data_IF_193894896000
#
_entry.id   IF_193894896000
#
_cell.length_a   1.000
_cell.length_b   1.000
_cell.length_c   1.000
_cell.angle_alpha   90.00
_cell.angle_beta   90.00
_cell.angle_gamma   90.00
#
_symmetry.space_group_name_H-M   'P 1'
#
loop_
_entity.id
_entity.type
_entity.pdbx_description
1 polymer ?
#
# COMPACT_ATOMS: atom_id res chain seq x y z
N UNK A 1 59.15 -53.86 14.28
CA UNK A 1 57.84 -53.24 13.97
C UNK A 1 58.05 -51.93 14.76
N UNK A 2 57.56 -51.01 13.21
CA UNK A 2 57.12 -49.68 13.99
C UNK A 2 58.50 -48.33 13.82
N UNK A 3 59.37 -47.88 13.45
CA UNK A 3 58.85 -46.97 12.32
C UNK A 3 58.95 -45.44 13.03
N UNK A 4 59.85 -44.46 13.54
CA UNK A 4 60.54 -43.10 12.83
C UNK A 4 59.76 -41.87 12.97
N UNK A 5 60.39 -41.31 14.01
CA UNK A 5 61.07 -39.96 13.64
C UNK A 5 60.38 -39.20 12.87
N UNK A 6 59.87 -37.88 13.62
CA UNK A 6 59.57 -36.73 12.82
C UNK A 6 60.00 -35.32 13.69
N UNK A 7 60.28 -34.39 13.06
CA UNK A 7 61.14 -33.18 13.39
C UNK A 7 60.14 -32.61 13.00
N UNK A 8 60.30 -31.16 13.55
CA UNK A 8 59.73 -30.02 14.14
C UNK A 8 59.24 -29.16 12.49
N UNK A 9 58.48 -28.67 12.48
CA UNK A 9 58.08 -27.47 11.66
C UNK A 9 57.70 -26.20 12.10
N UNK A 10 58.48 -25.08 12.46
CA UNK A 10 58.01 -23.70 12.46
C UNK A 10 57.05 -22.89 12.41
N UNK A 11 56.66 -22.08 13.38
CA UNK A 11 56.01 -20.82 13.33
C UNK A 11 55.03 -19.96 12.10
N UNK A 12 54.45 -19.67 12.75
CA UNK A 12 53.76 -17.93 11.98
C UNK A 12 53.46 -17.73 10.32
N UNK A 13 52.49 -18.01 10.46
CA UNK A 13 51.24 -17.46 9.15
C UNK A 13 51.62 -15.54 9.54
N UNK A 14 52.01 -15.30 8.54
CA UNK A 14 51.61 -13.48 8.88
C UNK A 14 49.95 -13.20 8.87
N UNK A 15 50.20 -11.71 9.29
CA UNK A 15 49.00 -11.09 9.44
C UNK A 15 49.09 -10.43 8.49
N UNK A 16 48.15 -10.20 7.16
CA UNK A 16 47.95 -9.60 5.84
C UNK A 16 46.45 -9.10 5.81
N UNK A 17 46.56 -7.95 6.94
CA UNK A 17 45.07 -7.04 7.19
C UNK A 17 44.86 -6.74 5.64
N UNK A 18 44.17 -7.10 4.74
CA UNK A 18 42.97 -6.76 3.95
C UNK A 18 41.99 -6.13 4.56
N UNK A 19 42.07 -4.74 4.45
CA UNK A 19 41.28 -3.96 4.81
C UNK A 19 39.99 -4.26 3.59
N UNK A 20 38.96 -4.75 4.58
CA UNK A 20 37.73 -4.64 3.58
C UNK A 20 37.34 -3.04 3.92
N UNK A 21 36.97 -2.07 3.01
CA UNK A 21 36.49 -1.18 3.04
C UNK A 21 35.36 -1.70 2.26
N UNK A 22 34.69 -1.64 3.31
CA UNK A 22 32.91 -1.50 3.31
C UNK A 22 32.00 -0.75 2.35
N UNK A 23 31.66 -0.77 1.49
CA UNK A 23 30.95 0.14 0.56
C UNK A 23 30.09 0.85 1.65
N UNK A 24 30.38 2.31 1.60
CA UNK A 24 30.07 3.41 2.42
C UNK A 24 28.33 3.42 1.75
N UNK A 25 27.41 2.65 2.45
CA UNK A 25 26.52 2.76 2.28
C UNK A 25 25.97 4.03 2.59
N UNK A 26 26.26 5.03 1.98
CA UNK A 26 25.82 6.61 1.81
C UNK A 26 24.74 6.49 2.61
N UNK A 27 24.52 7.62 3.59
CA UNK A 27 23.49 7.75 4.60
C UNK A 27 22.16 7.76 4.27
N UNK A 28 21.37 6.72 3.72
CA UNK A 28 20.95 6.99 2.44
C UNK A 28 19.81 7.33 2.78
N UNK A 29 19.35 8.60 1.84
CA UNK A 29 17.96 9.39 1.67
C UNK A 29 16.91 8.37 1.67
N UNK A 30 16.18 8.49 2.53
CA UNK A 30 14.96 7.31 2.89
C UNK A 30 14.25 7.12 1.65
N UNK A 31 14.05 5.87 1.26
CA UNK A 31 12.95 6.15 0.20
C UNK A 31 11.83 7.17 -0.56
N UNK A 32 12.10 6.92 -2.15
CA UNK A 32 11.63 8.62 -2.45
C UNK A 32 10.01 8.13 -2.26
N UNK A 33 9.02 8.93 -2.46
CA UNK A 33 7.66 8.90 -2.04
C UNK A 33 7.06 8.00 -3.59
N UNK A 34 6.07 6.80 -2.86
CA UNK A 34 5.55 6.73 -4.25
C UNK A 34 4.54 7.42 -4.99
N UNK A 35 4.67 7.54 -6.60
CA UNK A 35 3.53 8.45 -7.19
C UNK A 35 2.70 7.54 -7.49
N UNK A 36 2.00 7.72 -8.24
CA UNK A 36 0.21 6.85 -9.01
C UNK A 36 0.97 6.38 -10.16
N UNK A 37 2.07 6.99 -11.16
CA UNK A 37 2.55 6.28 -12.26
C UNK A 37 3.65 4.82 -11.73
N UNK A 38 3.66 4.54 -10.54
CA UNK A 38 4.38 4.06 -10.01
C UNK A 38 3.18 2.40 -9.56
N UNK A 39 2.20 2.85 -9.27
CA UNK A 39 1.44 1.76 -8.63
C UNK A 39 0.04 1.93 -9.85
N UNK A 40 -0.55 0.42 -8.90
CA UNK A 40 -1.81 0.27 -9.73
C UNK A 40 -2.71 0.02 -8.70
N UNK A 41 -4.13 0.04 -8.67
CA UNK A 41 -4.98 -0.08 -7.59
C UNK A 41 -5.82 -1.62 -7.88
N UNK A 42 -5.84 -2.31 -6.58
CA UNK A 42 -6.18 -3.70 -6.94
C UNK A 42 -7.43 -3.42 -5.54
N UNK A 43 -8.54 -4.17 -6.10
CA UNK A 43 -9.50 -4.72 -5.37
C UNK A 43 -9.10 -6.26 -4.69
N UNK A 44 -9.24 -6.34 -3.33
CA UNK A 44 -8.57 -7.81 -2.55
C UNK A 44 -10.20 -7.71 -2.12
N UNK A 45 -11.04 -7.76 -1.56
CA UNK A 45 -12.02 -8.46 -1.00
C UNK A 45 -13.28 -7.32 -0.42
N UNK A 46 -14.31 -7.84 -0.66
CA UNK A 46 -15.40 -7.46 0.07
C UNK A 46 -16.26 -8.24 1.65
N UNK A 47 -17.12 -7.02 2.09
CA UNK A 47 -17.16 -7.79 3.59
C UNK A 47 -18.15 -6.77 3.52
N UNK A 48 -19.52 -7.62 3.94
CA UNK A 48 -20.71 -6.74 4.50
C UNK A 48 -20.95 -7.12 5.86
N UNK A 49 -21.30 -5.60 6.53
CA UNK A 49 -22.11 -5.77 7.88
C UNK A 49 -23.17 -4.76 7.61
N UNK A 50 -23.59 -5.47 9.01
CA UNK A 50 -25.24 -4.26 9.72
C UNK A 50 -25.03 -2.58 9.14
N UNK A 51 -25.56 -2.39 8.34
CA UNK A 51 -25.67 -0.73 7.80
C UNK A 51 -24.56 -0.58 7.21
N UNK A 52 -22.91 -1.33 7.05
CA UNK A 52 -22.45 -0.67 6.53
C UNK A 52 -21.53 -1.77 5.15
N UNK A 53 -20.46 -1.36 4.41
CA UNK A 53 -19.82 -2.34 3.89
C UNK A 53 -18.17 -1.67 3.65
N UNK A 54 -17.36 -2.67 3.87
CA UNK A 54 -15.95 -2.92 3.81
C UNK A 54 -15.54 -3.42 2.47
N UNK A 55 -14.45 -2.80 2.06
CA UNK A 55 -13.68 -2.92 0.77
C UNK A 55 -12.18 -2.83 1.30
N UNK A 56 -11.71 -4.02 1.34
CA UNK A 56 -10.41 -4.24 1.42
C UNK A 56 -9.53 -3.91 -0.11
N UNK A 57 -8.46 -2.81 -0.19
CA UNK A 57 -8.36 -2.27 -1.62
C UNK A 57 -6.44 -2.50 -1.20
N UNK A 58 -5.80 -2.06 -2.51
CA UNK A 58 -4.06 -2.51 -2.28
C UNK A 58 -3.74 -1.58 -3.30
N UNK A 59 -2.69 -0.72 -3.34
CA UNK A 59 -2.32 -0.29 -4.05
C UNK A 59 -0.84 -1.21 -4.59
N UNK A 60 -0.47 -1.81 -5.39
CA UNK A 60 0.55 -2.67 -5.85
C UNK A 60 1.47 -1.40 -6.52
N UNK A 61 2.52 -1.72 -5.91
CA UNK A 61 4.13 -1.04 -6.65
C UNK A 61 4.49 -2.04 -8.08
N UNK A 62 4.46 -0.71 -9.24
CA UNK A 62 5.34 -1.64 -10.79
C UNK A 62 6.55 -0.93 -10.68
N UNK A 63 6.62 -0.13 -9.91
CA UNK A 63 8.24 0.14 -9.87
C UNK A 63 9.07 -0.11 -8.94
N UNK A 64 10.46 0.86 -8.59
CA UNK A 64 11.58 0.95 -7.68
C UNK A 64 10.92 0.56 -6.54
N UNK A 65 11.52 0.97 -5.40
CA UNK A 65 11.45 0.85 -3.89
C UNK A 65 10.94 2.20 -3.58
N UNK A 66 9.13 2.75 -2.91
CA UNK A 66 9.33 3.82 -2.51
C UNK A 66 8.45 3.91 -1.01
N UNK A 67 7.79 4.84 -0.64
CA UNK A 67 7.15 5.36 0.26
C UNK A 67 5.95 6.23 -0.01
N UNK A 68 4.77 5.39 0.82
CA UNK A 68 3.25 5.72 1.13
C UNK A 68 3.17 6.19 2.40
N UNK A 69 2.73 7.63 2.87
CA UNK A 69 2.71 8.41 4.13
C UNK A 69 0.89 8.22 4.20
N UNK A 70 0.10 7.86 4.99
CA UNK A 70 -0.96 8.48 5.86
C UNK A 70 -2.14 7.13 4.69
N UNK A 71 -3.17 8.14 4.97
CA UNK A 71 -4.28 7.28 4.19
C UNK A 71 -4.62 7.81 2.96
N UNK A 72 -5.18 6.84 2.07
CA UNK A 72 -5.76 7.43 0.27
C UNK A 72 -6.88 8.31 0.73
N UNK A 73 -7.28 9.51 -0.35
CA UNK A 73 -8.37 10.38 -0.55
C UNK A 73 -9.25 9.76 -1.26
N UNK A 74 -10.53 9.57 -1.11
CA UNK A 74 -10.96 9.12 -1.64
C UNK A 74 -12.20 10.30 -2.62
N UNK A 75 -13.04 10.03 -3.64
CA UNK A 75 -14.15 10.76 -4.47
C UNK A 75 -15.07 10.14 -4.96
N UNK A 76 -16.23 10.22 -4.79
CA UNK A 76 -17.20 9.29 -4.99
C UNK A 76 -17.93 10.10 -6.45
N UNK A 77 -18.32 9.54 -7.53
CA UNK A 77 -18.21 10.08 -8.87
C UNK A 77 -19.77 9.15 -8.98
N UNK A 78 -20.86 10.15 -9.66
CA UNK A 78 -21.63 10.45 -10.68
C UNK A 78 -21.29 9.39 -12.06
N UNK A 79 -23.09 9.40 -12.53
CA UNK A 79 -22.49 8.37 -13.77
C UNK A 79 -21.84 8.81 -14.50
N UNK A 80 -21.48 10.14 -14.42
CA UNK A 80 -20.78 10.99 -16.08
C UNK A 80 -20.02 11.15 -15.24
N UNK A 81 -19.49 11.16 -13.91
CA UNK A 81 -17.85 11.20 -13.51
C UNK A 81 -17.94 12.39 -12.73
N UNK A 82 -18.79 13.20 -12.87
CA UNK A 82 -18.96 14.57 -11.54
C UNK A 82 -18.44 13.89 -9.63
N UNK A 83 -17.89 14.50 -9.48
CA UNK A 83 -17.45 14.75 -8.08
C UNK A 83 -18.54 14.61 -7.05
N UNK A 84 -19.40 13.49 -5.97
CA UNK A 84 -20.48 13.57 -5.51
C UNK A 84 -19.85 14.38 -4.03
N UNK A 85 -20.03 15.55 -3.59
CA UNK A 85 -19.52 16.10 -2.30
C UNK A 85 -19.95 15.86 -1.70
N UNK A 86 -19.89 15.04 -0.70
CA UNK A 86 -19.74 14.46 0.96
C UNK A 86 -18.59 14.44 1.61
N UNK A 87 -18.68 14.39 2.82
CA UNK A 87 -17.43 14.24 4.24
C UNK A 87 -17.05 13.05 3.98
N UNK A 88 -15.71 12.90 3.24
CA UNK A 88 -15.27 11.30 3.69
C UNK A 88 -13.82 11.81 4.80
N UNK A 89 -13.75 10.83 5.71
CA UNK A 89 -12.64 11.30 6.60
C UNK A 89 -11.63 9.59 6.47
N UNK A 90 -11.00 9.71 7.76
CA UNK A 90 -10.54 8.56 8.10
C UNK A 90 -11.26 7.73 9.25
N UNK A 91 -10.51 7.20 9.99
CA UNK A 91 -10.57 6.78 11.72
C UNK A 91 -9.67 7.46 12.28
N UNK A 92 -10.12 7.97 13.05
CA UNK A 92 -9.21 8.94 14.18
C UNK A 92 -8.34 8.14 15.47
N UNK A 93 -8.68 6.82 15.15
CA UNK A 93 -7.73 5.67 16.21
C UNK A 93 -6.73 4.99 15.77
N UNK A 94 -6.76 5.23 14.05
CA UNK A 94 -5.68 4.50 13.32
C UNK A 94 -4.75 5.44 13.04
N UNK A 95 -3.56 5.27 13.49
CA UNK A 95 -2.47 6.11 13.41
C UNK A 95 -1.96 6.21 12.24
N UNK A 96 -1.18 7.76 11.90
CA UNK A 96 -0.63 7.69 10.27
C UNK A 96 0.50 7.14 10.25
N UNK A 97 0.84 5.93 9.00
CA UNK A 97 1.96 5.32 8.65
C UNK A 97 2.85 5.66 7.68
N UNK A 98 3.75 5.52 7.81
CA UNK A 98 4.97 5.70 6.33
C UNK A 98 4.77 3.68 5.84
N UNK A 99 4.60 3.39 5.52
CA UNK A 99 5.24 2.39 4.43
C UNK A 99 5.80 2.03 3.19
N UNK A 100 7.03 1.57 2.93
CA UNK A 100 7.76 1.23 2.16
C UNK A 100 7.43 0.35 1.43
N UNK A 101 7.42 0.01 -0.17
CA UNK A 101 6.81 -0.60 -0.90
C UNK A 101 8.01 -1.08 -1.77
N UNK A 102 8.56 -2.16 -1.92
CA UNK A 102 9.53 -2.79 -2.78
C UNK A 102 8.26 -3.26 -3.64
N UNK A 103 9.43 -3.26 -5.51
CA UNK A 103 8.98 -3.75 -6.32
C UNK A 103 7.70 -5.04 -6.46
N UNK A 104 6.25 -5.17 -7.04
CA UNK A 104 5.29 -5.24 -6.97
C UNK A 104 4.82 -6.43 -5.57
N UNK A 105 5.39 -5.30 -4.22
CA UNK A 105 4.83 -5.29 -3.11
C UNK A 105 3.00 -4.51 -2.50
N UNK A 106 2.15 -4.71 -2.10
CA UNK A 106 1.01 -4.25 -1.96
C UNK A 106 1.04 -3.49 -0.62
N UNK A 107 -0.04 -2.10 -0.56
CA UNK A 107 -0.02 -1.63 0.63
C UNK A 107 -1.69 -1.24 0.79
N UNK A 108 -2.37 -2.44 1.54
CA UNK A 108 -3.39 -2.44 2.06
C UNK A 108 -4.05 -1.46 2.40
N UNK A 109 -5.82 -0.65 1.86
CA UNK A 109 -5.88 -0.15 3.05
C UNK A 109 -7.35 -0.55 3.28
N UNK A 110 -8.35 0.24 4.01
CA UNK A 110 -9.85 -0.16 4.03
C UNK A 110 -10.67 0.93 3.56
N UNK A 111 -11.73 1.17 2.86
CA UNK A 111 -12.82 1.55 2.20
C UNK A 111 -14.32 1.21 3.12
N UNK A 112 -14.19 1.96 3.98
CA UNK A 112 -15.80 1.76 4.56
C UNK A 112 -17.09 2.90 4.34
N UNK A 113 -18.06 2.13 3.67
CA UNK A 113 -19.31 3.40 3.61
C UNK A 113 -20.46 2.52 4.40
N UNK A 114 -21.37 3.63 4.53
CA UNK A 114 -22.68 3.36 5.39
C UNK A 114 -23.50 2.46 3.91
N UNK A 115 -24.31 1.80 4.33
CA UNK A 115 -24.93 1.18 3.28
C UNK A 115 -26.42 2.07 3.05
N UNK A 116 -26.96 2.63 2.05
CA UNK A 116 -28.07 2.85 1.76
C UNK A 116 -29.58 2.31 2.18
N UNK A 117 -29.38 1.26 2.36
CA UNK A 117 -30.51 0.18 3.03
C UNK A 117 -30.82 1.04 4.47
N UNK A 118 -29.64 1.22 5.49
CA UNK A 118 -29.92 1.79 6.60
C UNK A 118 -30.56 2.88 6.87
N UNK A 119 -30.25 3.94 5.58
CA UNK A 119 -30.75 5.07 5.42
C UNK A 119 -31.92 5.73 4.97
N UNK A 120 -33.08 5.32 5.20
CA UNK A 120 -34.40 5.78 4.19
C UNK A 120 -34.64 6.87 3.74
N UNK A 121 -34.86 7.30 2.26
CA UNK A 121 -35.02 8.82 2.44
C UNK A 121 -33.71 9.56 2.01
N UNK A 122 -32.78 9.03 2.51
CA UNK A 122 -31.27 9.87 2.80
C UNK A 122 -29.93 8.74 2.21
N UNK A 123 -30.40 8.58 1.13
CA UNK A 123 -29.37 7.55 0.01
C UNK A 123 -29.06 8.62 -0.89
N UNK A 124 -27.96 8.18 -1.92
CA UNK A 124 -27.50 8.23 -3.07
C UNK A 124 -26.48 7.40 -3.68
N UNK A 125 -26.39 7.21 -5.26
CA UNK A 125 -25.91 6.44 -5.51
C UNK A 125 -24.30 6.89 -6.46
N UNK A 126 -23.36 5.70 -5.33
CA UNK A 126 -22.14 6.37 -6.26
C UNK A 126 -21.89 5.39 -7.25
N UNK A 127 -21.89 5.98 -8.71
CA UNK A 127 -21.11 4.87 -9.47
C UNK A 127 -19.72 4.55 -9.61
N UNK A 128 -19.26 5.65 -9.48
CA UNK A 128 -17.75 5.43 -9.54
C UNK A 128 -16.74 5.56 -8.43
N UNK A 129 -15.70 5.36 -8.14
CA UNK A 129 -14.46 5.84 -6.45
C UNK A 129 -12.73 6.09 -7.11
N UNK A 130 -12.77 7.30 -7.34
CA UNK A 130 -11.80 7.65 -7.48
C UNK A 130 -10.69 7.36 -6.07
N UNK A 131 -9.99 6.94 -6.12
CA UNK A 131 -8.74 6.50 -5.08
C UNK A 131 -7.55 7.42 -4.97
N UNK A 132 -6.83 7.95 -4.73
CA UNK A 132 -5.42 8.62 -4.75
C UNK A 132 -4.99 8.42 -3.74
N UNK A 133 -4.23 8.08 -3.80
CA UNK A 133 -2.61 7.85 -2.86
C UNK A 133 -2.06 8.76 -2.10
N UNK A 134 -1.88 8.71 -0.71
CA UNK A 134 -1.52 9.97 0.26
C UNK A 134 -0.61 10.77 0.19
N UNK A 135 0.36 10.95 -1.06
CA UNK A 135 1.17 11.75 -1.26
C UNK A 135 1.08 11.96 -2.92
N UNK A 136 0.49 11.83 -3.32
CA UNK A 136 0.07 11.80 -4.57
C UNK A 136 -1.24 12.78 -5.33
N UNK A 137 -1.60 13.50 -6.25
CA UNK A 137 -2.73 13.62 -6.96
C UNK A 137 -3.81 13.16 -7.82
N UNK A 138 -3.10 12.01 -8.86
CA UNK A 138 -3.22 11.42 -9.68
C UNK A 138 -4.44 10.40 -8.80
N UNK A 139 -5.46 9.66 -9.02
CA UNK A 139 -6.04 9.00 -8.39
C UNK A 139 -6.23 8.08 -9.77
N UNK A 140 -6.82 6.93 -9.17
CA UNK A 140 -7.13 5.73 -9.59
C UNK A 140 -9.24 5.40 -9.69
N UNK A 141 -9.44 5.64 -10.86
CA UNK A 141 -10.91 5.35 -11.04
C UNK A 141 -11.46 3.89 -10.81
N UNK A 142 -11.85 3.49 -10.57
CA UNK A 142 -12.39 2.48 -9.48
C UNK A 142 -14.20 2.33 -10.19
N UNK A 143 -14.29 1.27 -10.85
CA UNK A 143 -15.64 0.76 -11.32
C UNK A 143 -16.21 -0.40 -10.21
N UNK A 144 -17.19 -0.32 -9.32
CA UNK A 144 -17.55 -1.33 -8.42
C UNK A 144 -18.18 -2.38 -9.59
N UNK A 145 -19.11 -1.60 -10.40
CA UNK A 145 -20.11 -2.62 -11.12
C UNK A 145 -19.65 -3.89 -11.42
N UNK A 146 -18.24 -4.67 -11.97
CA UNK A 146 -18.28 -5.96 -12.71
C UNK A 146 -18.77 -6.68 -11.47
N UNK A 147 -19.67 -7.85 -11.69
CA UNK A 147 -19.88 -9.13 -10.87
C UNK A 147 -20.24 -8.85 -9.45
N UNK A 148 -21.81 -8.87 -9.06
CA UNK A 148 -22.63 -8.75 -7.89
C UNK A 148 -22.87 -7.81 -6.76
N UNK A 149 -22.85 -6.68 -7.11
CA UNK A 149 -23.46 -5.81 -6.35
C UNK A 149 -24.06 -3.92 -6.51
N UNK A 150 -24.17 -4.25 -7.87
CA UNK A 150 -25.07 -2.99 -8.52
C UNK A 150 -24.21 -1.81 -8.48
N UNK A 151 -24.73 -0.56 -8.45
CA UNK A 151 -24.77 0.33 -8.15
C UNK A 151 -24.40 0.81 -6.91
N UNK A 152 -23.65 0.84 -5.86
CA UNK A 152 -23.62 1.47 -4.72
C UNK A 152 -24.52 2.57 -4.16
N UNK A 153 -25.19 1.94 -3.15
CA UNK A 153 -25.89 3.27 -2.47
C UNK A 153 -25.51 3.49 -1.30
N UNK A 154 -25.42 4.95 -1.22
CA UNK A 154 -24.74 5.65 0.22
C UNK A 154 -25.46 6.38 1.05
N UNK A 155 -25.79 5.99 2.66
CA UNK A 155 -26.13 7.03 2.94
C UNK A 155 -25.37 8.53 2.52
N UNK A 156 -26.24 9.77 2.71
CA UNK A 156 -25.98 10.95 3.31
C UNK A 156 -24.83 11.55 4.44
#
# INVERSE_FOLDING_TARGET
MGSKSRLAIVAAIAALGAGLAAPSDGLGAGAPKCFSSQLTLKFVTFQGATGGRFWEMAFKNTSTTCTLRGFPKVKLLDQHGHAIHKSIGHWTLVPVRTVTLARNKLAFFVFRYTDGGFCPGMSFDAARFEFTPPNDHAGFVYNPVPKNHGVPSLCT
#
